data_IF_767375968016
#
_entry.id   IF_767375968016
#
_cell.length_a   1.000
_cell.length_b   1.000
_cell.length_c   1.000
_cell.angle_alpha   90.00
_cell.angle_beta   90.00
_cell.angle_gamma   90.00
#
_symmetry.space_group_name_H-M   'P 1'
#
loop_
_entity.id
_entity.type
_entity.pdbx_description
1 polymer ?
#
# COMPACT_ATOMS: atom_id res chain seq x y z
N UNK A 1 -57.65 52.25 -73.11
CA UNK A 1 -58.56 52.81 -73.05
C UNK A 1 -58.57 51.56 -71.30
N UNK A 2 -59.56 52.09 -70.46
CA UNK A 2 -59.93 51.72 -69.78
C UNK A 2 -59.03 51.84 -67.93
N UNK A 3 -59.44 52.74 -67.37
CA UNK A 3 -60.10 52.82 -66.17
C UNK A 3 -60.00 51.70 -64.92
N UNK A 4 -59.86 52.04 -64.11
CA UNK A 4 -60.18 53.05 -62.62
C UNK A 4 -59.27 52.43 -61.27
N UNK A 5 -59.05 53.74 -61.04
CA UNK A 5 -59.30 54.48 -59.32
C UNK A 5 -58.94 53.25 -58.24
N UNK A 6 -58.45 53.07 -57.11
CA UNK A 6 -58.59 53.87 -55.83
C UNK A 6 -57.68 53.66 -54.78
N UNK A 7 -57.43 54.77 -54.08
CA UNK A 7 -56.58 55.04 -52.89
C UNK A 7 -57.05 54.41 -51.74
N UNK A 8 -55.79 53.61 -50.94
CA UNK A 8 -55.57 54.21 -49.42
C UNK A 8 -54.86 53.33 -48.44
N UNK A 9 -53.82 54.56 -48.20
CA UNK A 9 -53.02 54.29 -46.91
C UNK A 9 -53.39 52.77 -46.27
N UNK A 10 -52.25 52.25 -45.57
CA UNK A 10 -51.95 51.31 -44.68
C UNK A 10 -50.26 51.58 -44.75
N UNK A 11 -49.78 52.51 -43.81
CA UNK A 11 -48.45 52.23 -43.31
C UNK A 11 -48.55 50.99 -42.31
N UNK A 12 -47.53 50.24 -42.34
CA UNK A 12 -47.77 49.07 -41.54
C UNK A 12 -46.23 48.03 -41.52
N UNK A 13 -45.35 48.25 -41.28
CA UNK A 13 -44.15 47.69 -40.88
C UNK A 13 -43.15 46.63 -41.66
N UNK A 14 -41.99 47.90 -41.54
CA UNK A 14 -40.99 47.40 -42.45
C UNK A 14 -40.15 46.76 -41.49
N UNK A 15 -39.35 45.54 -41.39
CA UNK A 15 -38.73 44.78 -40.75
C UNK A 15 -37.53 45.25 -39.85
N UNK A 16 -37.98 45.01 -38.45
CA UNK A 16 -36.42 45.22 -37.53
C UNK A 16 -35.85 43.53 -37.11
N UNK A 17 -35.23 42.59 -37.79
CA UNK A 17 -34.62 41.38 -37.53
C UNK A 17 -32.96 41.92 -37.30
N UNK A 18 -33.00 42.89 -36.76
CA UNK A 18 -31.87 43.43 -36.19
C UNK A 18 -31.72 43.30 -34.49
N UNK A 19 -30.69 42.28 -33.76
CA UNK A 19 -30.54 42.15 -33.04
C UNK A 19 -30.25 40.71 -32.42
N UNK A 20 -30.04 39.23 -32.65
CA UNK A 20 -28.89 38.33 -32.35
C UNK A 20 -27.38 39.37 -31.61
N UNK A 21 -27.52 40.46 -31.66
CA UNK A 21 -26.37 40.92 -30.92
C UNK A 21 -25.51 39.95 -29.82
N UNK A 22 -24.68 39.02 -30.47
CA UNK A 22 -23.90 38.45 -29.91
C UNK A 22 -23.68 39.15 -28.44
N UNK A 23 -24.36 38.84 -27.15
CA UNK A 23 -24.08 39.47 -25.94
C UNK A 23 -22.58 39.15 -26.00
N UNK A 24 -21.77 39.72 -25.04
CA UNK A 24 -20.68 39.97 -24.49
C UNK A 24 -21.15 39.30 -23.32
N UNK A 25 -21.07 37.88 -23.57
CA UNK A 25 -21.26 36.72 -22.15
C UNK A 25 -20.07 36.73 -21.49
N UNK A 26 -18.67 37.98 -21.41
CA UNK A 26 -17.87 37.95 -20.40
C UNK A 26 -18.11 39.20 -19.76
N UNK A 27 -18.91 40.08 -19.65
CA UNK A 27 -19.78 40.78 -18.71
C UNK A 27 -18.43 41.57 -18.01
N UNK A 28 -17.47 41.69 -18.21
CA UNK A 28 -16.37 42.57 -17.20
C UNK A 28 -15.78 41.09 -16.42
N UNK A 29 -15.96 39.87 -16.62
CA UNK A 29 -15.59 38.84 -16.21
C UNK A 29 -13.48 38.74 -16.58
N UNK A 30 -12.92 39.11 -15.61
CA UNK A 30 -11.54 38.86 -15.86
C UNK A 30 -11.00 37.26 -16.25
N UNK A 31 -10.16 37.08 -17.16
CA UNK A 31 -9.97 35.55 -17.39
C UNK A 31 -10.13 34.60 -16.34
N UNK A 32 -10.53 33.40 -15.90
CA UNK A 32 -10.68 32.62 -14.79
C UNK A 32 -8.77 31.84 -14.87
N UNK A 33 -8.71 31.92 -13.42
CA UNK A 33 -7.24 31.60 -13.08
C UNK A 33 -7.12 30.13 -13.53
N UNK A 34 -5.96 29.98 -13.91
CA UNK A 34 -5.74 28.20 -14.48
C UNK A 34 -5.66 27.58 -13.22
N UNK A 35 -6.59 26.11 -13.75
CA UNK A 35 -7.32 25.30 -12.50
C UNK A 35 -6.18 24.67 -12.69
N UNK A 36 -6.16 24.70 -10.70
CA UNK A 36 -5.01 24.17 -10.02
C UNK A 36 -5.45 22.71 -9.86
N UNK A 37 -4.60 22.04 -10.80
CA UNK A 37 -4.47 20.80 -10.26
C UNK A 37 -4.45 20.22 -8.87
N UNK A 38 -5.40 19.42 -8.38
CA UNK A 38 -5.56 18.35 -7.24
C UNK A 38 -4.15 17.64 -6.84
N UNK A 39 -3.16 18.08 -6.01
CA UNK A 39 -2.09 17.05 -5.52
C UNK A 39 -1.83 16.83 -3.98
N UNK A 40 -1.87 15.49 -3.57
CA UNK A 40 -1.97 15.61 -2.43
C UNK A 40 -0.53 15.79 -1.79
N UNK A 41 -0.35 15.75 -0.25
CA UNK A 41 0.86 15.98 0.41
C UNK A 41 1.62 14.73 0.85
N UNK A 42 2.92 14.83 0.99
CA UNK A 42 3.54 13.64 1.28
C UNK A 42 3.81 14.38 2.99
N UNK A 43 3.40 13.45 4.16
CA UNK A 43 3.47 13.70 5.04
C UNK A 43 1.86 13.95 5.69
N UNK A 44 1.03 13.94 4.71
CA UNK A 44 -0.77 13.86 5.51
C UNK A 44 -0.93 13.26 6.04
N UNK A 45 -1.73 12.65 7.03
CA UNK A 45 -2.23 11.24 7.28
C UNK A 45 -3.82 11.53 7.65
N UNK A 46 -4.47 10.16 7.18
CA UNK A 46 -5.70 10.18 6.92
C UNK A 46 -6.33 8.96 7.91
N UNK A 47 -7.32 9.52 8.42
CA UNK A 47 -8.51 8.43 9.28
C UNK A 47 -8.56 7.47 8.95
N UNK A 48 -8.76 6.81 7.66
CA UNK A 48 -8.97 5.15 6.56
C UNK A 48 -7.65 5.03 6.22
N UNK A 49 -7.50 4.12 6.04
CA UNK A 49 -6.38 3.53 5.50
C UNK A 49 -7.61 2.35 4.63
N UNK A 50 -7.67 3.08 3.07
CA UNK A 50 -8.49 2.18 2.26
C UNK A 50 -7.64 1.39 1.28
N UNK A 51 -7.44 0.09 2.09
CA UNK A 51 -6.57 -1.13 1.34
C UNK A 51 -7.54 -1.66 -0.32
N UNK A 52 -8.74 -0.86 -0.23
CA UNK A 52 -8.95 -1.84 -1.35
C UNK A 52 -9.17 -0.87 -3.01
N UNK A 53 -9.19 0.64 -2.42
CA UNK A 53 -9.32 1.67 -3.27
C UNK A 53 -7.73 1.45 -4.19
N UNK A 54 -8.02 1.10 -5.51
CA UNK A 54 -7.02 1.48 -6.31
C UNK A 54 -6.66 3.06 -6.76
N UNK A 55 -7.81 4.23 -6.78
CA UNK A 55 -7.59 5.11 -7.45
C UNK A 55 -8.53 6.08 -6.00
N UNK A 56 -7.66 7.34 -5.63
CA UNK A 56 -7.37 8.44 -4.86
C UNK A 56 -8.82 9.59 -5.35
N UNK A 57 -10.15 9.80 -4.85
CA UNK A 57 -10.84 10.74 -5.27
C UNK A 57 -10.53 11.64 -4.44
N UNK A 58 -10.29 13.27 -5.11
CA UNK A 58 -10.30 14.72 -5.01
C UNK A 58 -10.86 15.05 -3.69
N UNK A 59 -11.94 14.70 -3.65
CA UNK A 59 -12.94 15.06 -2.55
C UNK A 59 -13.10 14.23 -1.35
N UNK A 60 -12.61 13.04 -1.27
CA UNK A 60 -12.02 12.20 -0.19
C UNK A 60 -10.77 12.81 0.40
N UNK A 61 -10.39 13.42 -0.22
CA UNK A 61 -8.60 13.73 0.10
C UNK A 61 -9.04 14.71 1.36
N UNK A 62 -9.46 13.98 2.81
CA UNK A 62 -9.22 14.97 3.64
C UNK A 62 -8.48 14.71 5.35
N UNK A 63 -7.20 15.27 5.04
CA UNK A 63 -6.35 14.97 5.51
C UNK A 63 -6.20 15.35 7.23
N UNK A 64 -6.25 14.33 8.40
CA UNK A 64 -6.45 14.85 9.49
C UNK A 64 -5.12 15.04 10.43
N UNK A 65 -5.10 15.81 11.13
CA UNK A 65 -3.71 16.15 12.23
C UNK A 65 -3.01 14.40 12.51
N UNK A 66 -1.64 14.55 11.76
CA UNK A 66 -0.70 12.97 12.50
C UNK A 66 -0.76 13.12 14.20
N UNK A 67 -0.47 13.60 15.01
CA UNK A 67 -1.01 14.01 16.44
C UNK A 67 -2.00 13.56 17.37
N UNK A 68 -3.43 13.63 16.01
CA UNK A 68 -4.43 12.79 16.04
C UNK A 68 -4.61 11.20 15.86
N UNK A 69 -5.68 10.99 16.19
CA UNK A 69 -5.80 9.48 15.60
C UNK A 69 -6.19 9.11 14.34
N UNK A 70 -5.60 8.54 13.49
CA UNK A 70 -5.44 8.25 12.22
C UNK A 70 -4.89 6.61 11.92
N UNK A 71 -4.95 6.16 10.33
CA UNK A 71 -4.85 5.07 10.11
C UNK A 71 -3.66 4.49 8.96
N UNK A 72 -3.53 5.59 8.36
CA UNK A 72 -2.62 6.04 7.43
C UNK A 72 -2.16 6.99 7.36
N UNK A 73 -0.64 6.82 6.78
CA UNK A 73 0.46 8.26 6.44
C UNK A 73 0.65 8.58 4.86
N UNK A 74 0.93 9.42 4.57
CA UNK A 74 0.97 9.29 2.83
C UNK A 74 2.69 9.46 2.69
N UNK A 75 3.22 8.44 2.94
CA UNK A 75 4.70 8.45 2.95
C UNK A 75 5.91 9.04 1.82
N UNK A 76 4.88 9.11 0.38
CA UNK A 76 5.46 10.10 -0.68
C UNK A 76 4.37 10.45 -1.31
N UNK A 77 4.37 10.94 -2.39
CA UNK A 77 3.77 11.52 -3.40
C UNK A 77 4.69 11.55 -5.06
N UNK A 78 4.59 11.03 -5.74
CA UNK A 78 5.63 10.37 -6.88
C UNK A 78 4.83 10.90 -8.06
N UNK A 79 5.06 11.56 -9.14
CA UNK A 79 5.18 12.01 -10.21
C UNK A 79 4.34 10.88 -11.38
N UNK A 80 3.50 10.83 -11.97
CA UNK A 80 3.30 9.80 -12.82
C UNK A 80 3.79 10.57 -14.13
N UNK A 81 5.22 9.77 -14.87
CA UNK A 81 5.76 9.88 -15.93
C UNK A 81 4.95 10.19 -17.18
N UNK A 82 5.16 10.16 -18.29
CA UNK A 82 4.45 10.59 -19.83
C UNK A 82 3.96 8.86 -20.38
N UNK A 83 5.11 8.36 -19.88
CA UNK A 83 5.04 6.68 -20.13
C UNK A 83 4.12 6.15 -19.98
N UNK A 84 4.23 6.21 -18.41
CA UNK A 84 3.50 5.60 -17.26
C UNK A 84 1.29 5.67 -17.77
N UNK A 85 1.45 6.86 -18.14
CA UNK A 85 0.37 7.41 -18.50
C UNK A 85 -0.43 7.03 -19.97
N UNK A 86 0.09 6.24 -20.81
CA UNK A 86 -0.51 6.15 -21.72
C UNK A 86 -0.18 3.94 -21.76
N UNK A 87 0.53 3.15 -20.60
CA UNK A 87 1.08 1.81 -20.98
C UNK A 87 -0.78 1.33 -20.98
N UNK A 88 -0.93 -0.07 -21.79
CA UNK A 88 -1.61 -0.90 -21.47
C UNK A 88 -1.36 -2.05 -20.50
N UNK A 89 -0.68 -1.70 -19.93
CA UNK A 89 0.05 -3.23 -18.75
C UNK A 89 -0.31 -2.35 -17.42
N UNK A 90 -0.64 -3.13 -16.77
CA UNK A 90 -0.55 -2.52 -14.89
C UNK A 90 0.30 -2.15 -14.77
N UNK A 91 -0.02 -0.84 -14.63
CA UNK A 91 1.80 0.26 -14.29
C UNK A 91 1.61 0.06 -12.28
N UNK A 92 0.26 -0.32 -12.35
CA UNK A 92 0.23 -0.59 -10.79
C UNK A 92 1.70 -1.47 -9.92
N UNK A 93 2.32 -1.67 -11.06
CA UNK A 93 3.53 -3.30 -10.58
C UNK A 93 4.69 -2.01 -10.10
N UNK A 94 4.60 -0.80 -11.92
CA UNK A 94 5.85 -0.35 -11.71
C UNK A 94 5.71 1.25 -10.22
N UNK A 95 4.62 1.94 -10.16
CA UNK A 95 4.00 1.72 -9.03
C UNK A 95 4.25 1.31 -7.42
N UNK A 96 3.83 0.19 -7.50
CA UNK A 96 4.16 -0.41 -6.56
C UNK A 96 5.77 -0.22 -5.73
N UNK A 97 6.77 -0.83 -7.29
CA UNK A 97 8.10 -0.83 -6.74
C UNK A 97 8.52 0.69 -6.38
N UNK A 98 7.86 1.35 -6.94
CA UNK A 98 8.69 2.63 -6.75
C UNK A 98 8.11 3.16 -5.29
N UNK A 99 6.91 3.32 -5.06
CA UNK A 99 6.15 3.54 -4.03
C UNK A 99 7.17 2.60 -2.84
N UNK A 100 7.59 0.88 -3.05
CA UNK A 100 8.30 0.81 -1.97
C UNK A 100 9.67 1.16 -1.58
N UNK A 101 10.38 1.56 -2.78
CA UNK A 101 11.54 2.48 -2.46
C UNK A 101 11.17 3.82 -1.52
N UNK A 102 10.53 4.65 -2.17
CA UNK A 102 10.41 6.06 -1.46
C UNK A 102 9.65 5.46 -0.06
N UNK A 103 8.91 4.58 0.62
CA UNK A 103 8.47 4.20 1.39
C UNK A 103 9.54 3.76 2.48
N UNK A 104 10.29 2.59 2.11
CA UNK A 104 11.45 2.15 3.01
C UNK A 104 12.51 3.08 3.57
N UNK A 105 12.90 4.44 2.40
CA UNK A 105 13.88 5.80 2.48
C UNK A 105 13.21 6.26 3.69
N UNK A 106 11.64 6.27 4.33
CA UNK A 106 10.99 7.49 4.85
C UNK A 106 10.79 6.66 6.23
N UNK A 107 10.61 5.07 6.09
CA UNK A 107 10.61 4.24 7.59
C UNK A 107 11.65 3.79 7.90
N UNK A 108 13.22 3.95 6.91
CA UNK A 108 14.08 3.31 7.60
C UNK A 108 14.70 2.32 7.25
N UNK A 109 13.87 1.46 6.90
CA UNK A 109 14.10 0.05 6.26
C UNK A 109 12.67 -0.80 5.50
N UNK A 110 12.79 -1.62 4.93
CA UNK A 110 12.55 -2.61 4.85
C UNK A 110 10.68 -2.76 4.92
N UNK A 111 9.39 -2.11 4.54
CA UNK A 111 8.15 -2.37 5.02
C UNK A 111 7.68 -3.27 5.54
N UNK A 112 8.13 -4.58 4.77
CA UNK A 112 8.16 -5.78 5.00
C UNK A 112 8.38 -6.59 6.20
N UNK A 113 9.64 -6.00 6.96
CA UNK A 113 10.01 -6.44 7.99
C UNK A 113 8.91 -5.54 9.62
N UNK A 114 8.46 -4.70 9.33
CA UNK A 114 7.15 -4.55 10.43
C UNK A 114 5.91 -4.94 9.77
N UNK A 115 5.57 -4.53 10.93
CA UNK A 115 3.92 -4.89 11.14
C UNK A 115 3.09 -3.64 10.01
N UNK A 116 4.01 -3.47 8.90
CA UNK A 116 3.12 -2.00 8.00
C UNK A 116 2.67 -2.80 6.75
N UNK A 117 2.06 -2.12 6.11
CA UNK A 117 1.25 -1.92 4.56
C UNK A 117 1.70 -0.76 4.01
N UNK A 118 1.37 -0.95 2.63
CA UNK A 118 1.79 0.19 1.49
C UNK A 118 0.76 0.22 0.59
N UNK A 119 -0.26 1.19 0.05
CA UNK A 119 -0.79 1.11 -0.88
C UNK A 119 -0.90 2.38 -1.68
N UNK A 120 -0.12 2.36 -2.77
CA UNK A 120 -0.17 3.02 -3.71
C UNK A 120 -1.60 3.33 -4.58
N UNK A 121 -2.23 4.64 -4.39
CA UNK A 121 -3.21 5.54 -4.78
C UNK A 121 -2.76 6.08 -6.10
N UNK A 122 -3.88 6.06 -6.81
CA UNK A 122 -3.56 6.53 -8.62
C UNK A 122 -4.61 7.94 -8.32
N UNK A 123 -4.57 9.06 -9.51
CA UNK A 123 -5.72 10.30 -9.25
C UNK A 123 -6.98 9.33 -9.93
N UNK A 124 -8.55 9.41 -9.46
CA UNK A 124 -9.07 8.90 -10.21
C UNK A 124 -9.47 9.47 -11.83
N UNK A 125 -10.29 8.88 -12.64
CA UNK A 125 -10.14 8.37 -13.81
C UNK A 125 -10.59 10.26 -14.37
N UNK A 126 -11.41 10.62 -13.65
CA UNK A 126 -11.91 12.11 -13.95
C UNK A 126 -10.67 12.91 -13.82
N UNK A 127 -9.66 12.81 -12.40
CA UNK A 127 -8.81 13.41 -12.05
C UNK A 127 -7.82 13.39 -13.12
N UNK A 128 -7.21 12.19 -13.69
CA UNK A 128 -6.16 11.95 -14.89
C UNK A 128 -7.03 12.81 -16.07
N UNK A 129 -8.28 12.48 -16.30
CA UNK A 129 -8.68 13.66 -17.17
C UNK A 129 -8.73 14.51 -17.38
N UNK A 130 -8.43 15.04 -16.24
CA UNK A 130 -8.37 16.53 -15.99
C UNK A 130 -7.10 17.01 -16.11
N UNK A 131 -6.20 16.21 -15.88
CA UNK A 131 -4.41 16.35 -16.31
C UNK A 131 -3.41 15.90 -14.82
N UNK A 132 -4.33 15.32 -13.97
CA UNK A 132 -3.88 14.92 -12.60
C UNK A 132 -2.48 13.73 -12.77
N UNK A 133 -1.33 13.74 -12.65
CA UNK A 133 -0.24 12.87 -12.48
C UNK A 133 0.30 13.28 -11.69
N UNK A 134 0.15 11.81 -10.65
CA UNK A 134 0.50 11.89 -9.28
C UNK A 134 0.27 9.78 -9.14
N UNK A 135 1.14 9.74 -7.64
CA UNK A 135 0.97 8.26 -7.43
C UNK A 135 1.10 8.75 -5.98
N UNK A 136 0.02 8.61 -4.92
CA UNK A 136 0.36 8.44 -4.04
C UNK A 136 0.26 7.13 -2.92
N UNK A 137 1.87 7.02 -2.14
CA UNK A 137 2.16 6.06 -1.81
C UNK A 137 1.42 6.48 -0.43
N UNK A 138 0.56 5.50 0.01
CA UNK A 138 0.34 5.32 1.84
C UNK A 138 0.45 4.09 2.37
N UNK A 139 1.14 4.76 4.13
CA UNK A 139 1.30 3.17 4.56
C UNK A 139 0.64 3.21 5.78
N UNK A 140 0.13 2.33 6.17
CA UNK A 140 -0.51 1.72 7.37
C UNK A 140 0.08 0.96 8.19
N UNK A 141 -0.24 0.85 9.58
CA UNK A 141 0.25 -0.28 10.40
C UNK A 141 -0.59 -1.03 10.19
N UNK A 142 -0.54 -2.76 10.21
CA UNK A 142 -1.34 -3.58 10.14
C UNK A 142 -1.21 -4.90 11.36
N UNK A 143 -2.66 -4.62 11.89
CA UNK A 143 -3.01 -5.64 13.24
C UNK A 143 -2.32 -6.88 12.94
N UNK A 144 -1.31 -7.63 13.65
CA UNK A 144 -0.72 -9.26 13.38
C UNK A 144 -1.79 -10.36 13.81
N UNK A 145 -3.31 -9.79 14.24
CA UNK A 145 -4.14 -10.48 14.53
C UNK A 145 -5.02 -10.40 13.39
N UNK A 146 -5.65 -9.63 13.75
CA UNK A 146 -7.08 -9.39 12.52
C UNK A 146 -7.11 -8.88 11.46
N UNK A 147 -5.80 -8.30 11.36
CA UNK A 147 -5.57 -8.12 9.26
C UNK A 147 -5.94 -6.69 9.59
N UNK A 148 -6.77 -6.14 10.85
CA UNK A 148 -7.24 -4.57 10.74
C UNK A 148 -6.49 -3.34 10.46
N UNK A 149 -6.00 -2.14 9.65
CA UNK A 149 -4.94 -1.30 9.93
C UNK A 149 -5.38 -0.49 11.25
N UNK A 150 -4.20 -0.91 12.05
CA UNK A 150 -4.26 -0.22 13.52
C UNK A 150 -4.65 1.31 13.36
N UNK A 151 -5.26 2.05 14.33
CA UNK A 151 -5.40 3.77 14.97
C UNK A 151 -4.06 3.89 15.48
N UNK A 152 -3.50 4.79 15.16
CA UNK A 152 -2.29 5.56 16.05
C UNK A 152 -2.61 6.90 16.14
N UNK A 153 -0.91 6.84 16.90
CA UNK A 153 -1.00 8.59 17.27
C UNK A 153 0.50 8.60 16.70
N UNK A 154 0.78 10.11 16.33
CA UNK A 154 2.54 10.20 15.67
C UNK A 154 2.55 9.57 14.52
N UNK A 155 3.45 10.14 13.66
CA UNK A 155 4.16 9.83 12.13
C UNK A 155 4.41 8.06 12.34
N UNK A 156 4.52 7.45 11.28
CA UNK A 156 5.27 6.42 10.94
C UNK A 156 6.77 6.21 10.67
N UNK A 157 7.16 8.10 9.87
CA UNK A 157 8.63 8.08 10.03
C UNK A 157 9.70 7.66 10.84
N UNK A 158 9.92 6.61 10.08
CA UNK A 158 11.65 6.17 10.83
C UNK A 158 11.51 5.08 11.94
N UNK A 159 9.95 4.21 11.44
CA UNK A 159 9.76 3.59 12.91
C UNK A 159 10.34 2.28 12.61
N UNK A 160 10.84 1.71 11.61
CA UNK A 160 11.37 0.58 11.20
C UNK A 160 13.33 0.96 10.76
N UNK A 161 13.44 1.65 11.37
CA UNK A 161 15.30 2.01 11.89
C UNK A 161 14.98 0.59 13.27
N UNK A 162 16.77 0.65 13.36
CA UNK A 162 17.14 -0.36 14.54
C UNK A 162 16.26 -0.15 15.50
N UNK A 163 15.63 -1.03 16.31
CA UNK A 163 15.19 -0.73 17.59
C UNK A 163 14.12 0.14 17.59
N UNK A 164 13.05 0.48 16.40
CA UNK A 164 11.98 0.72 15.59
C UNK A 164 10.73 -0.16 16.47
N UNK A 165 9.66 0.76 16.89
CA UNK A 165 8.47 -0.08 17.54
C UNK A 165 7.50 -0.94 16.33
N UNK A 166 7.87 -1.13 15.26
CA UNK A 166 6.94 -1.50 14.45
C UNK A 166 7.74 -2.99 13.87
N UNK A 167 9.16 -2.75 14.08
CA UNK A 167 9.78 -3.92 13.60
C UNK A 167 8.87 -5.48 14.24
N UNK A 168 9.10 -6.49 13.02
CA UNK A 168 8.89 -7.93 13.79
C UNK A 168 9.82 -8.13 14.36
N UNK A 169 9.62 -8.75 15.59
CA UNK A 169 10.85 -9.47 16.11
C UNK A 169 9.43 -10.77 17.47
N UNK A 170 9.49 -11.10 18.35
CA UNK A 170 9.14 -12.64 19.04
C UNK A 170 7.72 -12.62 19.04
N UNK A 171 6.65 -13.31 19.32
CA UNK A 171 5.46 -13.18 18.97
C UNK A 171 4.97 -14.50 19.45
N UNK A 172 4.25 -14.33 19.98
CA UNK A 172 3.27 -15.83 20.00
C UNK A 172 2.54 -16.25 18.94
N UNK A 173 2.63 -16.93 18.52
CA UNK A 173 1.58 -17.72 17.70
C UNK A 173 0.18 -18.83 17.64
N UNK A 174 -0.89 -18.22 17.24
CA UNK A 174 -2.20 -19.30 17.43
C UNK A 174 -2.43 -19.53 15.90
N UNK A 175 -2.81 -20.49 15.60
CA UNK A 175 -3.52 -21.18 14.23
C UNK A 175 -4.74 -21.35 14.33
N UNK A 176 -5.69 -20.51 13.76
CA UNK A 176 -6.73 -20.64 13.09
C UNK A 176 -7.17 -21.57 12.43
N UNK A 177 -8.21 -22.41 12.57
CA UNK A 177 -9.11 -23.69 11.96
C UNK A 177 -9.38 -23.53 10.42
N UNK A 178 -8.98 -22.38 9.88
CA UNK A 178 -8.65 -21.88 8.52
C UNK A 178 -7.17 -21.73 8.03
N UNK A 179 -6.06 -22.29 8.81
CA UNK A 179 -4.71 -22.06 8.54
C UNK A 179 -4.38 -20.34 8.67
N UNK A 180 -4.91 -20.00 9.47
CA UNK A 180 -4.44 -18.30 9.81
C UNK A 180 -3.88 -18.41 10.59
N UNK A 181 -2.73 -17.74 10.34
CA UNK A 181 -1.61 -17.08 11.32
C UNK A 181 -2.10 -15.28 12.40
N UNK A 182 -2.28 -15.94 13.83
CA UNK A 182 -2.52 -14.63 14.43
C UNK A 182 -0.90 -14.85 14.87
N UNK A 183 -0.10 -13.57 15.56
CA UNK A 183 1.01 -13.28 15.68
C UNK A 183 0.41 -12.38 16.87
N UNK A 184 0.91 -12.25 18.49
CA UNK A 184 0.51 -11.88 19.71
C UNK A 184 2.34 -11.12 19.68
N UNK A 185 2.47 -10.27 19.09
CA UNK A 185 4.03 -9.23 19.43
C UNK A 185 4.08 -9.31 20.92
N UNK A 186 5.28 -9.84 22.08
CA UNK A 186 5.79 -9.80 23.06
C UNK A 186 7.50 -9.69 22.82
N UNK A 187 7.74 -8.93 23.77
CA UNK A 187 9.37 -8.97 23.88
C UNK A 187 10.21 -10.50 23.97
N UNK A 188 11.29 -10.20 23.59
CA UNK A 188 11.96 -11.56 23.16
C UNK A 188 12.50 -12.04 24.60
N UNK A 189 12.48 -11.44 26.03
CA UNK A 189 13.11 -11.64 27.04
C UNK A 189 11.65 -12.69 27.60
N UNK A 190 10.69 -12.60 27.50
CA UNK A 190 9.41 -12.99 27.55
C UNK A 190 9.52 -14.41 27.30
N UNK A 191 8.61 -15.47 27.72
CA UNK A 191 7.96 -16.45 26.91
C UNK A 191 7.22 -16.53 25.39
N UNK A 192 7.80 -16.85 24.41
CA UNK A 192 7.57 -16.89 22.84
C UNK A 192 7.75 -18.25 22.02
N UNK A 193 6.90 -18.17 21.25
CA UNK A 193 6.81 -19.55 20.23
C UNK A 193 7.51 -19.25 19.19
N UNK A 194 7.36 -18.16 18.36
CA UNK A 194 8.07 -17.45 17.07
C UNK A 194 9.05 -16.16 17.25
N UNK A 195 9.49 -16.18 16.24
CA UNK A 195 10.68 -15.30 15.90
C UNK A 195 11.04 -14.90 14.51
N UNK A 196 10.39 -13.79 14.14
CA UNK A 196 10.80 -13.28 12.77
C UNK A 196 12.48 -12.96 12.26
N UNK A 197 12.28 -14.13 11.29
CA UNK A 197 13.95 -14.38 10.97
C UNK A 197 14.51 -13.69 10.04
N UNK A 198 13.54 -13.09 9.20
CA UNK A 198 13.32 -12.60 7.82
C UNK A 198 12.71 -12.33 6.55
N UNK A 199 12.99 -12.36 5.32
CA UNK A 199 12.13 -12.20 4.38
C UNK A 199 12.99 -13.58 3.12
N UNK A 200 12.10 -14.10 2.44
CA UNK A 200 12.12 -14.74 1.27
C UNK A 200 11.43 -13.61 0.33
N UNK A 201 11.80 -13.83 -0.81
CA UNK A 201 11.75 -12.85 -2.32
C UNK A 201 11.37 -14.04 -3.24
N UNK A 202 10.11 -14.46 -3.44
CA UNK A 202 9.62 -15.58 -4.12
C UNK A 202 10.45 -15.33 -5.89
N UNK A 203 10.46 -16.00 -6.67
CA UNK A 203 11.10 -15.47 -8.14
C UNK A 203 9.65 -16.22 -9.21
N UNK A 204 8.68 -16.36 -8.89
CA UNK A 204 7.90 -16.56 -9.25
C UNK A 204 6.96 -15.83 -9.30
N UNK A 205 6.52 -15.99 -10.89
CA UNK A 205 5.27 -14.48 -11.41
C UNK A 205 4.19 -14.93 -11.18
N UNK A 206 3.29 -15.52 -11.19
CA UNK A 206 2.13 -16.01 -10.86
C UNK A 206 1.78 -16.54 -9.29
N UNK A 207 0.96 -15.96 -8.56
CA UNK A 207 0.43 -16.06 -7.38
C UNK A 207 0.48 -17.94 -7.50
N UNK A 208 -0.12 -18.36 -8.94
CA UNK A 208 -0.80 -19.97 -8.38
C UNK A 208 0.55 -20.94 -8.67
N UNK A 209 1.17 -20.39 -9.36
CA UNK A 209 2.29 -21.36 -9.25
C UNK A 209 3.24 -21.42 -7.70
N UNK A 210 2.90 -20.26 -7.04
CA UNK A 210 3.69 -20.09 -5.50
C UNK A 210 3.03 -21.50 -4.67
N UNK A 211 3.53 -22.46 -3.98
CA UNK A 211 3.30 -23.68 -3.03
C UNK A 211 3.91 -23.43 -1.89
N UNK A 212 2.97 -23.90 -0.56
CA UNK A 212 3.68 -24.38 0.53
C UNK A 212 5.60 -25.18 0.70
N UNK A 213 5.91 -25.78 -0.70
CA UNK A 213 6.65 -26.36 -1.00
C UNK A 213 8.08 -25.07 -1.31
N UNK A 214 7.15 -24.63 -2.14
CA UNK A 214 8.65 -23.18 -2.31
C UNK A 214 8.82 -22.48 -1.36
N UNK A 215 7.87 -22.02 -0.56
CA UNK A 215 7.83 -21.16 1.01
C UNK A 215 8.59 -22.14 1.43
N UNK A 216 8.44 -23.42 1.87
CA UNK A 216 9.61 -24.27 2.66
C UNK A 216 11.26 -23.87 2.18
N UNK A 217 11.21 -24.70 1.06
CA UNK A 217 12.40 -24.18 0.21
C UNK A 217 12.96 -22.92 0.66
N UNK A 218 12.13 -21.75 0.29
CA UNK A 218 12.90 -20.37 0.31
C UNK A 218 12.53 -19.72 1.98
N UNK A 219 12.03 -19.99 3.00
CA UNK A 219 12.15 -19.67 4.46
C UNK A 219 13.44 -20.30 4.85
N UNK A 220 13.41 -21.42 4.46
CA UNK A 220 14.43 -22.57 5.16
C UNK A 220 16.23 -21.83 5.15
N UNK A 221 16.64 -21.23 3.96
CA UNK A 221 17.89 -20.38 4.02
C UNK A 221 18.26 -19.10 5.09
N UNK A 222 16.74 -18.39 5.12
CA UNK A 222 16.71 -17.51 5.73
C UNK A 222 16.85 -17.90 7.69
N UNK A 223 16.13 -18.85 7.83
CA UNK A 223 16.19 -19.37 9.38
C UNK A 223 17.00 -20.12 9.27
N UNK A 224 18.08 -20.62 8.74
CA UNK A 224 19.42 -20.98 8.95
C UNK A 224 20.27 -20.20 9.57
N UNK A 225 20.26 -18.67 8.31
CA UNK A 225 21.29 -17.59 8.82
C UNK A 225 20.91 -16.99 9.75
N UNK A 226 19.50 -16.61 10.03
CA UNK A 226 19.30 -16.36 11.06
C UNK A 226 19.71 -16.47 12.58
N UNK A 227 19.47 -17.98 12.24
CA UNK A 227 20.13 -18.95 13.63
C UNK A 227 21.37 -19.15 14.19
N UNK A 228 22.08 -19.07 13.01
CA UNK A 228 23.56 -19.13 12.40
C UNK A 228 23.91 -20.84 12.78
N UNK A 229 22.78 -21.42 11.80
CA UNK A 229 23.12 -22.90 11.95
C UNK A 229 23.08 -23.50 10.33
N UNK A 230 23.86 -24.68 10.21
CA UNK A 230 24.23 -25.32 8.56
C UNK A 230 22.49 -25.47 8.03
N UNK A 231 22.19 -24.66 6.86
CA UNK A 231 21.39 -25.11 5.55
C UNK A 231 20.96 -26.41 5.38
N UNK A 232 20.32 -27.52 6.64
CA UNK A 232 20.96 -29.14 5.20
C UNK A 232 19.47 -29.47 5.54
N UNK A 233 19.50 -30.85 5.51
CA UNK A 233 18.24 -31.82 6.02
C UNK A 233 18.21 -31.94 7.51
N UNK A 234 18.94 -31.21 8.52
CA UNK A 234 18.74 -31.54 10.04
C UNK A 234 18.31 -29.97 10.46
N UNK A 235 17.70 -28.88 9.44
CA UNK A 235 17.43 -27.68 9.93
C UNK A 235 15.42 -28.40 10.50
N UNK A 236 14.77 -28.86 10.12
CA UNK A 236 13.46 -29.25 10.27
C UNK A 236 13.55 -29.88 11.63
N UNK A 237 14.60 -30.62 12.24
CA UNK A 237 14.69 -31.34 13.41
C UNK A 237 14.97 -30.49 14.87
N UNK A 238 15.22 -29.23 14.28
CA UNK A 238 15.88 -28.37 14.73
C UNK A 238 14.82 -27.38 14.88
N UNK A 239 13.85 -26.80 14.20
CA UNK A 239 12.81 -25.81 14.56
C UNK A 239 11.76 -25.78 13.37
N UNK A 240 10.82 -25.34 13.32
CA UNK A 240 9.76 -25.69 12.70
C UNK A 240 9.76 -23.96 11.80
N UNK A 241 9.20 -23.45 11.27
CA UNK A 241 8.63 -22.65 10.49
C UNK A 241 7.00 -21.77 10.30
N UNK A 242 6.35 -20.89 10.61
CA UNK A 242 5.47 -19.95 10.08
C UNK A 242 5.80 -18.77 9.22
N UNK A 243 4.85 -18.18 8.04
CA UNK A 243 5.52 -17.47 7.72
C UNK A 243 4.02 -16.42 6.73
N UNK A 244 4.14 -15.20 6.93
CA UNK A 244 3.09 -14.36 6.11
C UNK A 244 3.44 -14.64 5.12
N UNK A 245 2.58 -15.14 3.72
CA UNK A 245 2.45 -14.53 2.40
C UNK A 245 1.45 -13.75 1.90
N UNK A 246 1.82 -12.94 0.65
CA UNK A 246 0.89 -11.92 0.35
C UNK A 246 -0.31 -12.59 -0.30
N UNK A 247 -1.39 -12.19 -0.61
CA UNK A 247 -2.33 -12.74 -1.30
C UNK A 247 -2.11 -12.22 -2.28
N UNK A 248 -3.57 -13.31 -3.46
CA UNK A 248 -3.27 -12.66 -4.63
C UNK A 248 -3.22 -11.30 -5.34
N UNK A 249 -3.85 -10.69 -4.68
CA UNK A 249 -3.75 -8.84 -5.33
C UNK A 249 -3.02 -8.42 -4.68
N UNK A 250 -1.99 -8.54 -3.81
CA UNK A 250 -0.69 -7.75 -3.24
C UNK A 250 0.10 -8.67 -3.73
N UNK A 251 0.59 -9.81 -3.91
CA UNK A 251 1.38 -10.20 -5.30
C UNK A 251 0.86 -9.90 -6.75
N UNK A 252 -0.27 -9.59 -7.22
CA UNK A 252 -0.76 -8.96 -8.48
C UNK A 252 -0.07 -8.05 -8.76
N UNK A 253 0.38 -6.73 -7.71
CA UNK A 253 0.50 -5.61 -7.19
C UNK A 253 2.03 -5.37 -7.08
N UNK A 254 2.42 -6.45 -7.82
CA UNK A 254 4.26 -7.08 -7.08
C UNK A 254 4.58 -7.38 -5.83
N UNK A 255 4.43 -7.35 -4.60
CA UNK A 255 4.71 -7.88 -3.47
C UNK A 255 5.08 -9.60 -3.42
N UNK A 256 5.92 -10.05 -3.45
CA UNK A 256 6.30 -11.48 -3.70
C UNK A 256 7.24 -11.69 -2.41
N UNK A 257 7.22 -10.98 -1.56
CA UNK A 257 7.75 -11.19 0.12
C UNK A 257 7.33 -12.14 0.80
N UNK A 258 7.80 -13.08 1.50
CA UNK A 258 7.21 -13.90 2.46
C UNK A 258 7.79 -13.53 3.69
N UNK A 259 7.20 -13.45 5.04
CA UNK A 259 7.79 -13.35 5.91
C UNK A 259 8.24 -14.31 7.47
N UNK A 260 9.53 -14.73 6.79
CA UNK A 260 9.46 -15.86 7.92
C UNK A 260 10.09 -15.84 9.26
N UNK A 261 9.40 -16.46 9.96
CA UNK A 261 9.48 -16.65 11.46
C UNK A 261 9.91 -18.59 12.05
N UNK A 262 11.03 -18.24 12.70
CA UNK A 262 11.40 -19.93 13.61
C UNK A 262 9.75 -20.10 13.95
N UNK A 263 9.15 -20.73 14.04
CA UNK A 263 8.56 -22.12 15.29
C UNK A 263 8.77 -22.80 16.17
N UNK A 264 8.71 -23.04 17.26
CA UNK A 264 9.26 -23.50 18.29
C UNK A 264 8.01 -24.44 18.75
N UNK A 265 6.61 -24.19 18.43
CA UNK A 265 5.76 -24.88 18.78
C UNK A 265 5.80 -26.26 19.34
N UNK A 266 5.51 -26.73 20.14
CA UNK A 266 4.85 -26.88 21.24
C UNK A 266 5.32 -26.02 22.40
N UNK A 267 7.08 -25.76 22.58
CA UNK A 267 7.74 -25.19 23.30
C UNK A 267 7.36 -23.73 22.93
N UNK A 268 7.44 -23.14 24.51
CA UNK A 268 8.22 -21.67 24.46
C UNK A 268 9.20 -21.52 24.67
N UNK A 269 10.36 -20.53 24.54
CA UNK A 269 11.60 -20.31 24.16
C UNK A 269 11.82 -19.07 24.89
N UNK A 270 12.89 -18.31 25.67
CA UNK A 270 13.18 -17.30 26.09
C UNK A 270 14.36 -16.63 25.25
N UNK A 271 14.91 -15.19 25.09
CA UNK A 271 15.75 -14.40 24.50
C UNK A 271 15.54 -14.82 22.96
N UNK A 272 16.72 -14.32 22.47
CA UNK A 272 15.83 -14.49 20.91
C UNK A 272 17.08 -15.53 20.50
N UNK A 273 16.87 -15.72 19.40
CA UNK A 273 17.60 -16.96 18.46
C UNK A 273 18.72 -16.18 17.54
N UNK A 274 18.62 -15.62 17.17
CA UNK A 274 19.61 -14.58 16.11
C UNK A 274 21.07 -15.12 16.71
N UNK A 275 21.45 -15.37 15.40
CA UNK A 275 23.25 -16.63 15.70
C UNK A 275 22.97 -16.96 17.07
N UNK A 276 21.92 -18.04 17.23
CA UNK A 276 22.15 -18.69 18.46
C UNK A 276 23.11 -20.46 18.34
N UNK A 277 23.24 -20.27 17.03
CA UNK A 277 24.19 -22.03 16.89
C UNK A 277 23.66 -22.95 17.23
N UNK A 278 23.80 -24.12 16.43
CA UNK A 278 23.32 -25.74 16.98
C UNK A 278 23.44 -26.29 18.31
N UNK A 279 24.10 -25.45 19.11
CA UNK A 279 23.93 -25.54 21.19
C UNK A 279 22.56 -25.15 21.77
N UNK A 280 22.30 -23.73 20.98
CA UNK A 280 21.04 -23.20 21.83
C UNK A 280 19.41 -24.36 20.65
N UNK A 281 20.23 -24.06 19.26
CA UNK A 281 19.04 -24.31 18.44
C UNK A 281 19.85 -26.22 18.15
N UNK A 282 19.49 -27.12 18.98
CA UNK A 282 19.62 -28.27 19.16
C UNK A 282 18.72 -29.24 18.09
N UNK A 283 19.29 -30.64 17.66
CA UNK A 283 18.27 -31.30 17.28
C UNK A 283 17.34 -32.11 17.99
N UNK A 284 16.02 -32.04 17.57
CA UNK A 284 14.79 -32.29 18.35
C UNK A 284 14.38 -33.43 18.37
N UNK A 285 14.69 -35.34 18.11
CA UNK A 285 14.28 -35.81 18.15
C UNK A 285 13.32 -36.07 18.38
N UNK A 286 11.92 -36.85 17.27
CA UNK A 286 10.41 -37.12 17.71
C UNK A 286 10.54 -38.17 18.40
N UNK A 287 10.74 -38.30 20.10
CA UNK A 287 10.51 -39.59 20.35
C UNK A 287 8.92 -40.50 20.39
#
# INVERSE_FOLDING_TARGET
MMRRRAAALGLGLILLLTGCARGDITQGWGPMPAAKQFRPVAGACHAILDDTAEQALADEYKPVPCAGPHKAETAAVLDLTAAEVSSATPWINSAYTECTKKVNAWLGGDWRTGWVVIHPLMPSSEAQAGGARWIRCDVGEMSPIDRVAVERKGSMKGTLKPGGKLLMTCANTTIGSDDGLDEHPVPCASKHDTEFAGLYVSPKKEYSDFSRAEMDKGCSPVLARFAGVPNNRDLEYRVGWVAFQPNEHTWNLGDHAMRCFLWFAPRKVTGSYRKAGTGKLAIQYAD
#
